data_IF_672999897052
#
_entry.id   IF_672999897052
#
_cell.length_a   1.000
_cell.length_b   1.000
_cell.length_c   1.000
_cell.angle_alpha   90.00
_cell.angle_beta   90.00
_cell.angle_gamma   90.00
#
_symmetry.space_group_name_H-M   'P 1'
#
loop_
_entity.id
_entity.type
_entity.pdbx_description
1 polymer ?
#
# COMPACT_ATOMS: atom_id res chain seq x y z
N UNK A 1 13.00 -24.91 -50.33
CA UNK A 1 11.84 -25.43 -49.26
C UNK A 1 10.62 -24.85 -49.80
N UNK A 2 9.52 -26.11 -49.28
CA UNK A 2 8.39 -25.72 -50.22
C UNK A 2 6.91 -25.15 -49.85
N UNK A 3 6.32 -24.30 -50.51
CA UNK A 3 5.11 -24.16 -49.85
C UNK A 3 3.76 -24.35 -50.40
N UNK A 4 3.86 -24.84 -49.13
CA UNK A 4 2.58 -26.02 -48.82
C UNK A 4 1.62 -25.57 -48.10
N UNK A 5 0.13 -25.83 -48.88
CA UNK A 5 -0.96 -25.30 -48.97
C UNK A 5 -1.69 -26.25 -47.72
N UNK A 6 -2.34 -24.89 -46.83
CA UNK A 6 -3.07 -25.93 -45.76
C UNK A 6 -4.83 -25.36 -46.78
N UNK A 7 -5.75 -26.30 -46.83
CA UNK A 7 -7.18 -26.77 -47.21
C UNK A 7 -7.87 -26.13 -46.97
N UNK A 8 -8.84 -25.82 -47.39
CA UNK A 8 -10.57 -25.40 -47.25
C UNK A 8 -10.93 -26.79 -46.90
N UNK A 9 -11.64 -26.35 -45.75
CA UNK A 9 -13.05 -27.51 -45.66
C UNK A 9 -14.06 -27.00 -44.61
N UNK A 10 -15.02 -26.54 -45.64
CA UNK A 10 -16.41 -26.15 -45.21
C UNK A 10 -17.36 -27.46 -44.77
N UNK A 11 -17.83 -27.57 -43.85
CA UNK A 11 -18.69 -28.52 -43.06
C UNK A 11 -20.00 -28.29 -41.85
N UNK A 12 -20.61 -28.02 -41.47
CA UNK A 12 -22.10 -28.43 -42.65
C UNK A 12 -23.21 -27.63 -41.01
N UNK A 13 -24.89 -27.56 -42.00
CA UNK A 13 -25.45 -27.20 -40.75
C UNK A 13 -25.70 -28.12 -40.62
N UNK A 14 -26.58 -27.97 -38.99
CA UNK A 14 -27.46 -28.57 -38.17
C UNK A 14 -27.94 -27.72 -37.73
N UNK A 15 -30.05 -27.65 -38.41
CA UNK A 15 -31.41 -27.24 -37.22
C UNK A 15 -31.78 -27.81 -36.44
N UNK A 16 -31.58 -27.16 -34.94
CA UNK A 16 -32.37 -27.79 -34.13
C UNK A 16 -33.08 -27.53 -33.30
N UNK A 17 -34.36 -28.12 -33.40
CA UNK A 17 -36.13 -27.28 -32.70
C UNK A 17 -35.92 -26.91 -31.28
N UNK A 18 -36.41 -26.58 -31.00
CA UNK A 18 -37.36 -25.86 -29.81
C UNK A 18 -37.68 -26.32 -28.63
N UNK A 19 -37.52 -26.17 -27.19
CA UNK A 19 -37.83 -26.01 -26.47
C UNK A 19 -37.47 -27.39 -24.86
N UNK A 20 -36.36 -26.66 -23.86
CA UNK A 20 -37.49 -27.33 -22.40
C UNK A 20 -36.71 -26.18 -21.38
N UNK A 21 -37.36 -25.50 -20.83
CA UNK A 21 -37.02 -25.18 -19.08
C UNK A 21 -35.92 -24.38 -19.04
N UNK A 22 -35.52 -23.08 -19.34
CA UNK A 22 -34.34 -21.76 -18.64
C UNK A 22 -35.38 -21.61 -17.57
N UNK A 23 -34.55 -22.26 -16.04
CA UNK A 23 -34.84 -21.59 -14.73
C UNK A 23 -33.38 -21.12 -14.96
N UNK A 24 -33.13 -20.11 -15.12
CA UNK A 24 -31.98 -19.38 -14.82
C UNK A 24 -32.06 -18.94 -13.49
N UNK A 25 -30.93 -19.57 -13.00
CA UNK A 25 -30.32 -19.63 -11.96
C UNK A 25 -29.56 -18.12 -11.65
N UNK A 26 -31.00 -17.56 -10.96
CA UNK A 26 -30.15 -15.90 -10.54
C UNK A 26 -28.58 -16.35 -9.47
N UNK A 27 -27.75 -16.15 -9.94
CA UNK A 27 -26.24 -15.54 -9.28
C UNK A 27 -27.22 -15.12 -8.08
N UNK A 28 -27.36 -15.76 -6.65
CA UNK A 28 -27.60 -14.57 -5.16
C UNK A 28 -26.01 -14.05 -5.47
N UNK A 29 -27.08 -12.80 -5.39
CA UNK A 29 -26.14 -11.58 -5.52
C UNK A 29 -25.76 -12.03 -3.53
N UNK A 30 -24.61 -12.01 -3.43
CA UNK A 30 -24.03 -12.85 -1.89
C UNK A 30 -24.68 -10.90 -1.21
N UNK A 31 -25.54 -11.52 -0.20
CA UNK A 31 -25.96 -10.00 0.33
C UNK A 31 -24.58 -9.55 1.51
N UNK A 32 -24.14 -8.36 1.30
CA UNK A 32 -23.43 -7.15 1.97
C UNK A 32 -22.71 -8.16 3.28
N UNK A 33 -21.62 -8.70 3.72
CA UNK A 33 -21.59 -10.09 4.87
C UNK A 33 -21.57 -8.70 5.97
N UNK A 34 -21.97 -9.33 6.92
CA UNK A 34 -22.60 -9.20 8.36
C UNK A 34 -21.26 -9.58 9.49
N UNK A 35 -19.95 -10.15 9.23
CA UNK A 35 -18.91 -10.16 9.27
C UNK A 35 -18.36 -9.25 10.03
N UNK A 36 -17.24 -8.77 10.90
CA UNK A 36 -16.46 -7.97 11.47
C UNK A 36 -15.86 -7.12 10.20
N UNK A 37 -15.65 -6.14 10.32
CA UNK A 37 -14.85 -5.42 9.29
C UNK A 37 -13.57 -5.40 9.77
N UNK A 38 -12.81 -6.06 8.57
CA UNK A 38 -11.05 -6.11 8.58
C UNK A 38 -10.68 -4.66 8.88
N UNK A 39 -9.35 -5.36 9.84
CA UNK A 39 -8.53 -3.94 10.37
C UNK A 39 -8.31 -3.15 9.47
N UNK A 40 -8.03 -1.78 9.38
CA UNK A 40 -7.44 -0.85 8.39
C UNK A 40 -5.84 -0.78 8.26
N UNK A 41 -5.65 -1.40 9.78
CA UNK A 41 -3.92 -1.22 9.85
C UNK A 41 -2.94 -2.31 9.28
N UNK A 42 -3.88 -3.70 8.35
CA UNK A 42 -3.33 -4.58 7.71
C UNK A 42 -3.06 -3.80 6.25
N UNK A 43 -1.84 -4.39 5.75
CA UNK A 43 -1.16 -3.80 4.57
C UNK A 43 -2.02 -3.55 3.56
N UNK A 44 -3.01 -4.24 2.68
CA UNK A 44 -3.73 -4.37 2.05
C UNK A 44 -4.87 -3.61 2.04
N UNK A 45 -5.27 -2.93 3.40
CA UNK A 45 -6.47 -2.37 4.16
C UNK A 45 -6.17 -1.02 4.44
N UNK A 46 -5.46 0.10 4.00
CA UNK A 46 -5.46 1.03 3.96
C UNK A 46 -4.09 1.90 2.58
N UNK A 47 -4.57 2.89 2.31
CA UNK A 47 -3.24 3.31 1.09
C UNK A 47 -2.50 4.34 1.66
N UNK A 48 -0.79 4.76 1.08
CA UNK A 48 -0.13 5.26 2.04
C UNK A 48 0.66 6.24 0.76
N UNK A 49 0.30 6.94 0.78
CA UNK A 49 1.21 8.19 -0.24
C UNK A 49 1.84 9.13 0.25
N UNK A 50 2.97 9.20 -0.52
CA UNK A 50 4.69 10.25 -0.18
C UNK A 50 4.45 11.43 -0.80
N UNK A 51 4.89 12.40 0.24
CA UNK A 51 4.08 13.91 0.33
C UNK A 51 5.70 15.02 0.29
N UNK A 52 5.86 15.96 -0.81
CA UNK A 52 6.99 16.70 0.49
C UNK A 52 7.04 17.26 1.63
N UNK A 53 7.49 17.73 2.48
CA UNK A 53 6.89 18.64 3.40
C UNK A 53 7.93 19.86 4.16
N UNK A 54 7.28 20.73 4.82
CA UNK A 54 8.35 22.11 4.17
C UNK A 54 9.63 21.87 5.09
N UNK A 55 10.98 22.05 4.46
CA UNK A 55 12.02 21.76 5.06
C UNK A 55 12.32 22.53 6.49
N UNK A 56 13.74 21.65 6.98
CA UNK A 56 14.15 22.47 7.92
C UNK A 56 15.71 22.79 7.96
N UNK A 57 16.65 23.72 8.54
CA UNK A 57 17.96 23.61 8.70
C UNK A 57 18.36 22.24 8.89
N UNK A 58 18.90 21.47 8.21
CA UNK A 58 19.99 20.49 7.79
C UNK A 58 19.20 19.11 7.42
N UNK A 59 17.37 19.09 7.03
CA UNK A 59 16.91 18.40 6.70
C UNK A 59 15.77 18.63 5.66
N UNK A 60 15.61 17.63 4.73
CA UNK A 60 14.33 17.71 3.81
C UNK A 60 13.01 16.79 4.47
N UNK A 61 11.96 17.04 4.32
CA UNK A 61 11.00 16.51 4.81
C UNK A 61 10.27 15.71 4.23
N UNK A 62 9.85 14.58 4.01
CA UNK A 62 8.67 13.96 3.36
C UNK A 62 8.13 13.68 4.53
N UNK A 63 6.23 13.42 3.88
CA UNK A 63 5.24 12.65 4.73
C UNK A 63 4.36 11.42 4.02
N UNK A 64 4.59 10.51 4.96
CA UNK A 64 3.59 9.03 4.45
C UNK A 64 2.65 9.45 5.31
N UNK A 65 1.57 9.82 4.45
CA UNK A 65 -0.44 9.58 4.97
C UNK A 65 -0.82 8.48 4.75
N UNK A 66 -0.90 8.08 6.20
CA UNK A 66 -2.21 6.73 5.88
C UNK A 66 -3.70 6.95 5.61
N UNK A 67 -4.29 6.48 4.81
CA UNK A 67 -5.96 6.48 4.95
C UNK A 67 -6.25 5.15 4.80
N UNK A 68 -7.54 5.47 5.87
CA UNK A 68 -8.49 4.09 5.48
C UNK A 68 -9.74 4.50 4.88
N UNK A 69 -9.96 3.56 3.82
CA UNK A 69 -11.28 3.21 3.10
C UNK A 69 -12.15 3.37 4.08
N UNK A 70 -13.69 3.49 3.25
CA UNK A 70 -14.75 3.36 3.62
C UNK A 70 -14.66 1.69 3.76
N UNK A 71 -15.16 1.28 5.10
CA UNK A 71 -15.37 -0.29 4.76
C UNK A 71 -14.88 -1.18 5.70
N UNK A 72 -13.53 -0.69 6.32
CA UNK A 72 -12.84 -0.75 6.86
C UNK A 72 -12.75 -0.45 8.72
N UNK A 73 -12.32 -1.72 9.51
CA UNK A 73 -12.83 -1.28 11.07
C UNK A 73 -11.12 -0.38 11.55
N UNK A 74 -11.91 0.85 12.31
CA UNK A 74 -10.40 1.48 13.18
C UNK A 74 -9.74 0.64 13.82
N UNK A 75 -8.61 1.15 13.84
CA UNK A 75 -7.41 0.53 14.84
C UNK A 75 -6.44 1.25 14.95
N UNK A 76 -5.96 1.18 15.94
CA UNK A 76 -4.83 1.99 16.88
C UNK A 76 -2.90 1.47 16.80
N UNK A 77 -2.44 2.42 15.92
CA UNK A 77 -0.84 2.40 15.67
C UNK A 77 -0.02 2.69 16.77
N UNK A 78 1.23 2.74 16.63
CA UNK A 78 1.90 3.65 18.15
C UNK A 78 3.42 3.35 17.42
N UNK A 79 4.01 4.47 17.43
CA UNK A 79 5.76 4.65 17.35
C UNK A 79 5.60 4.78 16.12
N UNK A 80 6.92 4.52 15.73
CA UNK A 80 7.62 4.72 14.56
C UNK A 80 7.61 3.34 13.40
N UNK A 81 7.05 3.34 12.50
CA UNK A 81 7.60 1.95 11.73
C UNK A 81 8.55 1.45 11.75
N UNK A 82 8.43 0.44 11.43
CA UNK A 82 9.96 -0.67 11.62
C UNK A 82 10.07 -1.27 9.89
N UNK A 83 11.60 -1.98 10.02
CA UNK A 83 11.66 -2.89 8.60
C UNK A 83 11.90 -2.30 7.27
N UNK A 84 11.78 -0.64 7.42
CA UNK A 84 12.28 0.69 6.49
C UNK A 84 12.65 0.33 5.32
N UNK A 85 12.39 0.15 4.52
CA UNK A 85 13.47 -0.20 2.26
C UNK A 85 12.69 1.07 1.90
N UNK A 86 13.47 1.50 1.08
CA UNK A 86 13.29 2.55 0.09
C UNK A 86 13.47 1.71 -1.92
N UNK A 87 12.86 2.28 -2.49
CA UNK A 87 12.70 1.37 -3.82
C UNK A 87 12.86 2.79 -5.02
N UNK A 88 13.23 2.47 -5.82
CA UNK A 88 13.18 2.61 -7.05
C UNK A 88 12.99 2.65 -7.97
N UNK A 89 11.28 2.17 -8.70
CA UNK A 89 10.97 0.99 -9.78
C UNK A 89 11.45 -0.11 -9.46
N UNK A 90 11.09 -0.63 -8.22
CA UNK A 90 11.16 -1.81 -7.83
C UNK A 90 12.40 -2.18 -7.23
N UNK A 91 13.90 -1.49 -7.72
CA UNK A 91 14.98 -2.25 -6.72
C UNK A 91 15.43 -1.15 -5.69
N UNK A 92 15.83 -1.81 -4.37
CA UNK A 92 16.40 -1.41 -3.46
C UNK A 92 17.59 -0.52 -3.14
N UNK A 93 17.04 0.95 -3.01
CA UNK A 93 18.29 1.82 -2.83
C UNK A 93 19.42 1.25 -1.94
N UNK A 94 19.62 0.38 -0.38
CA UNK A 94 20.29 0.16 -0.07
C UNK A 94 20.16 1.22 1.62
N UNK A 95 19.59 2.23 1.58
CA UNK A 95 19.72 2.91 2.38
C UNK A 95 18.84 2.40 3.42
N UNK A 96 19.48 2.25 4.84
CA UNK A 96 18.78 2.00 6.08
C UNK A 96 18.65 3.29 6.86
N UNK A 97 17.13 3.69 7.50
CA UNK A 97 17.03 4.62 8.02
C UNK A 97 16.75 4.42 9.93
N UNK A 98 17.32 5.25 10.56
CA UNK A 98 17.11 4.87 12.01
C UNK A 98 15.80 5.80 12.24
N UNK A 99 15.48 5.95 13.47
CA UNK A 99 14.14 6.18 14.21
C UNK A 99 14.68 7.73 14.82
N UNK A 100 13.31 8.59 14.91
CA UNK A 100 13.74 9.97 16.01
C UNK A 100 12.14 10.20 16.47
N UNK A 101 12.61 10.98 17.68
CA UNK A 101 11.07 11.35 18.41
C UNK A 101 10.68 10.51 19.39
N UNK A 102 9.60 10.49 19.79
CA UNK A 102 9.11 9.92 21.38
C UNK A 102 8.28 8.74 20.66
N UNK A 103 8.40 7.49 20.97
CA UNK A 103 7.60 6.32 20.13
C UNK A 103 6.31 5.49 20.72
N UNK A 104 6.43 6.29 22.33
CA UNK A 104 5.10 5.78 22.94
C UNK A 104 3.37 6.18 22.73
N UNK A 105 3.36 7.00 21.75
CA UNK A 105 1.90 7.83 21.22
C UNK A 105 1.67 7.09 20.82
N UNK A 106 0.37 6.56 20.97
CA UNK A 106 -0.77 5.96 20.82
C UNK A 106 -2.08 6.87 19.65
N UNK A 107 -2.14 6.18 18.49
CA UNK A 107 -2.89 6.87 17.42
C UNK A 107 -3.81 6.16 16.74
N UNK A 108 -5.33 6.34 16.15
CA UNK A 108 -6.26 5.67 16.09
C UNK A 108 -6.63 6.24 14.09
N UNK A 109 -5.63 5.31 13.38
CA UNK A 109 -6.25 5.09 11.89
C UNK A 109 -8.11 4.54 12.14
N UNK A 110 -8.67 5.99 10.97
CA UNK A 110 -10.29 5.28 10.64
C UNK A 110 -10.66 6.19 9.41
N UNK A 111 -11.28 5.96 9.05
CA UNK A 111 -11.91 6.32 7.89
C UNK A 111 -12.06 7.89 8.19
N UNK A 112 -11.85 8.66 7.43
CA UNK A 112 -11.75 10.08 7.27
C UNK A 112 -10.78 10.73 8.80
N UNK A 113 -9.73 10.27 8.89
CA UNK A 113 -9.29 10.69 10.09
C UNK A 113 -7.69 9.99 9.56
N UNK A 114 -6.65 10.19 8.83
CA UNK A 114 -5.73 9.78 8.11
C UNK A 114 -4.86 9.97 9.50
N UNK A 115 -3.63 9.45 9.51
CA UNK A 115 -2.59 9.64 9.87
C UNK A 115 -1.11 9.33 9.22
N UNK A 116 -0.53 10.00 9.83
CA UNK A 116 1.42 10.63 9.20
C UNK A 116 2.16 10.31 10.22
N UNK A 117 3.35 9.89 9.20
CA UNK A 117 4.50 9.59 9.82
C UNK A 117 5.82 10.58 9.22
N UNK A 118 6.93 11.36 9.50
CA UNK A 118 7.53 11.88 8.94
C UNK A 118 8.93 11.48 8.69
N UNK A 119 9.62 11.76 7.22
CA UNK A 119 10.72 10.91 7.30
C UNK A 119 11.43 12.34 7.07
N UNK A 120 13.16 12.09 7.64
CA UNK A 120 13.82 13.41 7.15
C UNK A 120 15.13 12.83 6.76
N UNK A 121 16.06 13.68 5.71
CA UNK A 121 16.69 13.19 4.92
C UNK A 121 17.36 14.77 4.98
N UNK A 122 19.20 14.36 5.65
CA UNK A 122 20.10 14.70 5.70
C UNK A 122 20.46 15.94 4.48
N UNK A 123 20.30 17.45 4.35
CA UNK A 123 20.79 17.21 3.12
C UNK A 123 21.85 17.49 2.82
N UNK A 124 23.17 17.64 3.60
CA UNK A 124 24.44 17.48 2.94
C UNK A 124 25.25 15.78 3.01
N UNK A 125 23.67 14.95 2.93
CA UNK A 125 24.40 13.53 2.69
C UNK A 125 24.10 13.04 1.20
N UNK A 126 25.28 12.34 0.63
CA UNK A 126 24.75 12.09 -0.77
C UNK A 126 23.35 11.13 -1.20
N UNK A 127 22.61 11.68 -1.52
CA UNK A 127 21.05 11.50 -1.98
C UNK A 127 21.12 10.75 -2.76
N UNK A 128 19.89 9.40 -2.64
CA UNK A 128 19.97 8.67 -3.88
C UNK A 128 18.16 8.56 -4.34
N UNK A 129 17.52 8.57 -5.38
CA UNK A 129 15.91 8.57 -5.47
C UNK A 129 15.56 7.32 -5.63
N UNK A 130 14.01 8.07 -4.70
CA UNK A 130 13.34 6.58 -4.64
C UNK A 130 12.05 6.83 -4.87
N UNK A 131 10.76 6.17 -5.24
CA UNK A 131 9.29 6.52 -5.34
C UNK A 131 8.91 5.52 -4.66
N UNK A 132 9.30 4.36 -3.26
CA UNK A 132 8.65 3.70 -2.73
C UNK A 132 9.08 3.69 -1.45
N UNK A 133 8.37 3.73 -0.38
CA UNK A 133 8.84 2.85 0.97
C UNK A 133 7.93 1.59 1.12
N UNK A 134 8.45 0.57 1.65
CA UNK A 134 8.06 -0.06 1.89
C UNK A 134 8.54 -0.37 4.04
N UNK A 135 7.74 -0.31 4.56
CA UNK A 135 7.30 -0.36 5.92
C UNK A 135 6.36 -1.31 6.68
N UNK A 136 6.57 -1.96 8.17
CA UNK A 136 5.72 -2.69 8.86
C UNK A 136 5.14 -2.00 10.17
N UNK A 137 3.93 -1.62 10.05
CA UNK A 137 3.39 -1.04 11.06
C UNK A 137 3.57 -1.77 12.63
N UNK A 138 3.42 -0.76 13.34
CA UNK A 138 3.18 -1.25 14.89
C UNK A 138 1.84 -0.81 15.65
N UNK A 139 1.46 -1.30 16.33
CA UNK A 139 0.18 -1.78 17.27
C UNK A 139 0.97 -1.49 18.19
N UNK A 140 0.08 -1.03 19.54
CA UNK A 140 0.31 -0.89 21.08
C UNK A 140 1.17 -2.14 21.58
N UNK A 141 0.57 -3.24 20.97
CA UNK A 141 1.02 -5.08 21.17
C UNK A 141 2.39 -5.23 20.65
N UNK A 142 2.99 -4.53 20.03
CA UNK A 142 3.97 -5.22 18.73
C UNK A 142 3.60 -4.65 17.26
N UNK A 143 4.71 -5.65 16.33
CA UNK A 143 4.38 -5.32 14.97
C UNK A 143 3.10 -5.91 14.47
N UNK A 144 2.54 -5.43 13.70
CA UNK A 144 1.67 -5.46 12.59
C UNK A 144 2.05 -6.70 10.90
N UNK A 145 1.73 -7.77 11.10
CA UNK A 145 2.61 -8.57 10.27
C UNK A 145 2.30 -8.27 8.94
N UNK A 146 2.92 -8.18 8.04
CA UNK A 146 3.24 -7.81 6.73
C UNK A 146 3.80 -5.97 6.01
N UNK A 147 3.95 -6.11 5.15
CA UNK A 147 4.68 -4.76 4.64
C UNK A 147 3.47 -4.06 4.19
N UNK A 148 3.31 -3.11 4.42
CA UNK A 148 2.37 -1.68 3.74
C UNK A 148 3.67 -1.05 2.78
N UNK A 149 2.96 -0.17 1.91
CA UNK A 149 3.76 0.40 0.62
C UNK A 149 3.43 1.56 0.25
N UNK A 150 4.03 2.56 0.92
CA UNK A 150 3.92 4.04 0.28
C UNK A 150 4.64 3.92 -1.11
N UNK A 151 3.80 5.24 -1.71
CA UNK A 151 4.57 5.77 -2.84
C UNK A 151 4.50 7.19 -3.42
N UNK A 152 5.55 8.07 -3.64
CA UNK A 152 5.65 8.82 -4.01
C UNK A 152 7.12 9.21 -4.11
N UNK A 153 7.16 10.47 -5.10
CA UNK A 153 8.45 10.76 -5.68
C UNK A 153 9.52 11.22 -3.75
N UNK A 154 10.67 10.34 -3.36
CA UNK A 154 11.41 11.33 -2.68
C UNK A 154 12.69 11.39 -2.47
N UNK A 155 13.88 11.53 -2.19
CA UNK A 155 14.97 11.24 -1.87
C UNK A 155 15.30 10.98 -0.59
N UNK A 156 16.53 10.23 -0.46
CA UNK A 156 16.91 9.16 0.59
C UNK A 156 18.04 9.38 0.53
N UNK A 157 18.87 9.13 2.23
CA UNK A 157 20.71 8.94 2.24
C UNK A 157 20.87 8.35 3.29
N UNK A 158 22.23 7.82 3.75
CA UNK A 158 22.72 7.56 4.71
C UNK A 158 22.71 8.75 5.81
N UNK A 159 21.69 8.80 6.99
CA UNK A 159 21.31 9.15 8.35
C UNK A 159 20.01 9.84 7.78
N UNK A 160 19.04 9.22 7.14
CA UNK A 160 17.78 9.64 7.30
C UNK A 160 17.00 8.69 7.95
N UNK A 161 15.71 9.55 8.86
CA UNK A 161 15.66 9.08 10.15
C UNK A 161 13.77 9.55 9.93
N UNK A 162 13.18 7.86 10.80
CA UNK A 162 11.92 7.61 10.30
C UNK A 162 11.13 8.15 11.69
N UNK A 163 10.36 9.41 11.93
CA UNK A 163 9.16 9.57 13.05
C UNK A 163 8.15 8.93 13.25
N UNK A 164 7.79 8.77 14.52
CA UNK A 164 6.69 8.62 15.06
C UNK A 164 5.11 8.74 14.34
N UNK A 165 4.64 7.39 14.21
CA UNK A 165 2.81 8.05 13.72
C UNK A 165 2.00 8.72 14.03
N UNK A 166 1.65 10.00 13.80
CA UNK A 166 0.95 10.74 14.60
C UNK A 166 -0.35 10.84 13.42
N UNK A 167 -1.31 11.62 14.58
CA UNK A 167 -2.89 12.23 13.74
C UNK A 167 -2.14 13.20 12.53
N UNK A 168 -3.15 13.02 11.74
CA UNK A 168 -3.21 14.24 10.45
C UNK A 168 -3.76 15.17 10.56
#
# INVERSE_FOLDING_TARGET
MGLMRLRRTAVALAVGVVTSGLVAAVPATAAPGTGPRPSACRPANHLAKITEAPHSAGHHHYRVTLTAPRGYAACTLAGSPVDVRFSHHGKDSGVRAGRYGKQGHKVVLKYGHPVHFDIQVPTKARQVRADEVGFTLRAPRGEIPGTSFADGKLKVARGTLIGPVRAG
#
